data_IF_847125191124
#
_entry.id   IF_847125191124
#
_cell.length_a   1.000
_cell.length_b   1.000
_cell.length_c   1.000
_cell.angle_alpha   90.00
_cell.angle_beta   90.00
_cell.angle_gamma   90.00
#
_symmetry.space_group_name_H-M   'P 1'
#
loop_
_entity.id
_entity.type
_entity.pdbx_description
1 polymer ?
#
# COMPACT_ATOMS: atom_id res chain seq x y z
N UNK A 1 9.80 3.09 -15.51
CA UNK A 1 9.73 1.54 -16.24
C UNK A 1 10.72 0.62 -15.26
N UNK A 2 10.56 -0.17 -14.38
CA UNK A 2 11.42 -0.97 -14.05
C UNK A 2 12.28 -2.35 -14.62
N UNK A 3 12.62 -2.95 -14.52
CA UNK A 3 13.28 -4.50 -15.08
C UNK A 3 13.87 -5.14 -14.11
N UNK A 4 13.18 -6.41 -13.77
CA UNK A 4 13.58 -7.22 -13.06
C UNK A 4 14.38 -8.22 -13.95
N UNK A 5 15.80 -9.13 -13.05
CA UNK A 5 16.07 -10.42 -13.59
C UNK A 5 15.73 -11.41 -12.93
N UNK A 6 15.00 -12.42 -13.51
CA UNK A 6 14.12 -13.69 -12.81
C UNK A 6 14.79 -14.59 -13.38
N UNK A 7 15.16 -15.13 -12.83
CA UNK A 7 15.79 -16.99 -13.22
C UNK A 7 14.46 -18.08 -13.01
N UNK A 8 14.41 -18.40 -13.68
CA UNK A 8 13.35 -19.87 -14.49
C UNK A 8 13.74 -21.20 -14.06
N UNK A 9 13.30 -22.14 -13.92
CA UNK A 9 13.58 -23.27 -14.76
C UNK A 9 13.69 -23.28 -16.41
N UNK A 10 14.54 -23.85 -16.59
CA UNK A 10 14.25 -24.29 -18.33
C UNK A 10 13.02 -24.90 -18.57
N UNK A 11 12.64 -24.47 -19.74
CA UNK A 11 11.36 -25.06 -20.22
C UNK A 11 11.24 -26.12 -21.11
N UNK A 12 12.71 -26.29 -20.99
CA UNK A 12 13.22 -27.42 -22.45
C UNK A 12 13.57 -28.97 -21.27
N UNK A 13 14.19 -28.57 -20.30
CA UNK A 13 14.65 -29.85 -19.46
C UNK A 13 13.90 -30.09 -18.27
N UNK A 14 13.40 -28.80 -17.76
CA UNK A 14 12.32 -28.92 -16.37
C UNK A 14 13.33 -28.50 -15.25
N UNK A 15 14.44 -27.98 -15.65
CA UNK A 15 15.66 -28.07 -14.05
C UNK A 15 16.91 -28.88 -14.55
N UNK A 16 16.76 -30.15 -15.21
CA UNK A 16 17.62 -31.00 -14.90
C UNK A 16 18.83 -30.53 -15.64
N UNK A 17 19.01 -29.48 -16.65
CA UNK A 17 20.19 -29.07 -17.06
C UNK A 17 20.14 -29.31 -19.13
N UNK A 18 20.37 -28.57 -20.09
CA UNK A 18 20.46 -29.16 -21.28
C UNK A 18 21.35 -28.10 -22.29
N UNK A 19 21.98 -28.29 -23.03
CA UNK A 19 22.60 -27.11 -24.45
C UNK A 19 21.93 -26.41 -24.70
N UNK A 20 20.34 -25.87 -24.04
CA UNK A 20 19.65 -24.38 -24.07
C UNK A 20 19.52 -23.65 -22.83
N UNK A 21 20.08 -24.33 -22.16
CA UNK A 21 20.61 -23.60 -20.68
C UNK A 21 21.80 -23.82 -20.28
N UNK A 22 22.42 -24.03 -21.12
CA UNK A 22 24.27 -24.74 -20.94
C UNK A 22 24.64 -25.39 -19.74
N UNK A 23 24.08 -26.80 -19.47
CA UNK A 23 23.99 -27.50 -18.39
C UNK A 23 23.76 -26.41 -16.98
N UNK A 24 23.05 -25.33 -16.86
CA UNK A 24 22.94 -24.82 -15.54
C UNK A 24 21.15 -25.24 -14.89
N UNK A 25 20.32 -25.91 -15.83
CA UNK A 25 19.18 -25.78 -15.67
C UNK A 25 18.33 -24.57 -15.76
N UNK A 26 18.93 -23.40 -15.55
CA UNK A 26 18.25 -22.46 -15.30
C UNK A 26 18.53 -21.41 -16.35
N UNK A 27 17.56 -20.53 -16.89
CA UNK A 27 17.37 -19.43 -17.98
C UNK A 27 16.73 -18.10 -16.92
N UNK A 28 17.83 -17.18 -17.05
CA UNK A 28 17.35 -15.57 -16.62
C UNK A 28 17.04 -15.09 -17.82
N UNK A 29 15.79 -14.15 -17.47
CA UNK A 29 15.24 -13.46 -18.43
C UNK A 29 14.62 -12.20 -17.58
N UNK A 30 15.08 -10.69 -18.20
CA UNK A 30 15.09 -9.47 -18.00
C UNK A 30 13.04 -9.16 -18.16
N UNK A 31 12.35 -9.08 -17.09
CA UNK A 31 11.04 -8.76 -17.58
C UNK A 31 10.94 -7.37 -16.69
N UNK A 32 9.54 -7.08 -17.39
CA UNK A 32 9.20 -5.64 -17.21
C UNK A 32 8.49 -6.01 -15.99
N UNK A 33 8.65 -5.26 -15.02
CA UNK A 33 7.88 -4.86 -13.89
C UNK A 33 6.61 -4.13 -14.54
N UNK A 34 5.23 -4.21 -14.52
CA UNK A 34 4.44 -3.41 -14.42
C UNK A 34 3.97 -2.36 -13.26
N UNK A 35 3.83 -1.13 -13.81
CA UNK A 35 3.94 0.06 -12.76
C UNK A 35 2.81 -0.29 -12.05
N UNK A 36 3.27 -0.19 -10.50
CA UNK A 36 1.98 -0.58 -9.86
C UNK A 36 2.01 1.20 -9.29
N UNK A 37 0.58 1.58 -9.54
CA UNK A 37 -0.01 2.76 -9.14
C UNK A 37 -0.84 2.51 -7.80
N UNK A 38 -0.33 3.22 -7.10
CA UNK A 38 -0.99 2.75 -5.39
C UNK A 38 -1.92 4.27 -5.59
N UNK A 39 -2.90 4.08 -5.21
CA UNK A 39 -3.98 4.76 -5.26
C UNK A 39 -3.28 6.40 -3.85
N UNK A 40 -3.07 7.76 -4.77
CA UNK A 40 -3.10 8.62 -4.05
C UNK A 40 -4.46 9.29 -3.12
N UNK A 41 -4.08 9.49 -1.29
CA UNK A 41 -5.00 9.93 -0.79
C UNK A 41 -5.53 11.16 -1.24
N UNK A 42 -6.88 11.56 -0.87
CA UNK A 42 -7.24 12.61 -1.30
C UNK A 42 -6.24 13.73 -0.50
N UNK A 43 -7.04 14.90 -0.54
CA UNK A 43 -6.44 16.28 -0.04
C UNK A 43 -7.37 16.18 1.45
N UNK A 44 -8.34 15.62 1.73
CA UNK A 44 -8.77 15.47 3.04
C UNK A 44 -7.86 14.89 3.73
N UNK A 45 -7.88 13.47 3.37
CA UNK A 45 -7.42 12.27 4.03
C UNK A 45 -6.00 12.78 4.03
N UNK A 46 -5.20 13.22 3.51
CA UNK A 46 -3.56 13.70 3.45
C UNK A 46 -3.75 14.47 5.16
N UNK A 47 -4.68 15.54 5.18
CA UNK A 47 -4.71 16.44 5.84
C UNK A 47 -5.22 15.99 6.77
N UNK A 48 -6.00 14.82 7.75
CA UNK A 48 -6.35 13.90 8.43
C UNK A 48 -5.44 13.83 9.08
N UNK A 49 -4.36 13.06 7.81
CA UNK A 49 -3.20 12.08 8.75
C UNK A 49 -2.00 12.99 8.79
N UNK A 50 -1.72 14.48 8.56
CA UNK A 50 -1.00 15.39 9.20
C UNK A 50 -1.27 15.94 10.64
N UNK A 51 -2.64 16.22 10.21
CA UNK A 51 -3.19 16.30 11.70
C UNK A 51 -2.90 15.57 13.04
N UNK A 52 -3.38 13.95 12.36
CA UNK A 52 -3.30 13.37 13.56
C UNK A 52 -1.35 13.05 14.08
N UNK A 53 -0.61 12.64 13.48
CA UNK A 53 0.51 13.02 13.61
C UNK A 53 0.96 14.44 14.22
N UNK A 54 0.48 15.48 13.80
CA UNK A 54 0.64 16.62 14.88
C UNK A 54 0.23 16.87 16.40
N UNK A 55 -0.84 15.77 16.28
CA UNK A 55 -0.91 15.56 17.33
C UNK A 55 -0.52 14.29 18.47
N UNK A 56 0.31 13.49 17.46
CA UNK A 56 0.81 12.63 18.60
C UNK A 56 0.16 11.34 18.02
N UNK A 57 -1.04 11.09 17.36
CA UNK A 57 -2.19 10.18 17.87
C UNK A 57 -1.52 8.64 17.09
N UNK A 58 -1.63 8.14 17.74
CA UNK A 58 -1.33 6.39 17.04
C UNK A 58 -3.37 6.14 16.53
N UNK A 59 -3.16 5.54 15.22
CA UNK A 59 -4.39 5.38 14.59
C UNK A 59 -5.00 4.26 16.01
N UNK A 60 -5.18 3.38 16.73
CA UNK A 60 -5.64 3.29 17.79
C UNK A 60 -6.02 4.36 18.45
N UNK A 61 -5.45 5.24 18.81
CA UNK A 61 -6.19 6.26 19.67
C UNK A 61 -7.38 7.21 18.95
N UNK A 62 -6.93 7.50 17.55
CA UNK A 62 -8.27 8.24 17.12
C UNK A 62 -9.18 7.14 17.00
N UNK A 63 -9.17 5.88 16.75
CA UNK A 63 -10.06 4.97 16.82
C UNK A 63 -11.14 4.94 18.37
N UNK A 64 -10.28 5.04 19.12
CA UNK A 64 -10.87 5.14 20.97
C UNK A 64 -11.99 6.50 20.72
N UNK A 65 -10.86 7.56 19.98
CA UNK A 65 -11.79 8.81 20.12
C UNK A 65 -13.00 9.23 19.31
N UNK A 66 -12.86 8.25 18.10
CA UNK A 66 -14.21 8.80 17.09
C UNK A 66 -15.43 7.71 16.94
N UNK A 67 -14.82 5.99 17.79
CA UNK A 67 -15.45 4.90 17.36
C UNK A 67 -15.48 4.13 16.25
N UNK A 68 -14.53 4.88 15.29
CA UNK A 68 -14.19 4.15 14.06
C UNK A 68 -13.35 3.26 13.66
N UNK A 69 -13.19 2.19 13.01
CA UNK A 69 -11.96 0.94 12.90
C UNK A 69 -10.92 1.36 12.79
N UNK A 70 -9.54 1.20 13.26
CA UNK A 70 -8.11 1.42 13.03
C UNK A 70 -8.11 0.99 11.45
N UNK A 71 -8.65 0.17 10.98
CA UNK A 71 -8.39 -0.51 10.10
C UNK A 71 -9.29 0.81 9.09
N UNK A 72 -10.50 1.04 8.97
CA UNK A 72 -11.23 2.34 8.17
C UNK A 72 -10.14 3.17 7.99
N UNK A 73 -9.84 3.67 9.26
CA UNK A 73 -8.56 4.94 9.24
C UNK A 73 -7.48 4.82 8.38
N UNK A 74 -7.02 3.75 8.36
CA UNK A 74 -5.61 3.39 8.04
C UNK A 74 -5.80 3.38 6.47
N UNK A 75 -7.51 2.98 5.99
CA UNK A 75 -7.77 3.12 4.67
C UNK A 75 -8.12 4.58 3.90
N UNK A 76 -8.93 5.26 4.76
CA UNK A 76 -8.61 6.29 4.30
C UNK A 76 -8.02 6.77 4.34
N UNK A 77 -6.68 7.43 5.35
CA UNK A 77 -5.18 7.65 5.28
C UNK A 77 -4.53 7.76 4.14
N UNK A 78 -4.68 6.55 3.44
CA UNK A 78 -3.59 6.00 2.58
C UNK A 78 -4.34 5.70 1.36
N UNK A 79 -5.69 6.45 1.11
CA UNK A 79 -6.42 6.54 -0.08
C UNK A 79 -7.01 5.26 -0.84
N UNK A 80 -7.11 4.02 0.02
CA UNK A 80 -7.54 3.03 -0.35
C UNK A 80 -8.91 2.88 -0.12
N UNK A 81 -10.15 4.02 0.49
CA UNK A 81 -11.17 4.33 0.10
C UNK A 81 -11.19 5.85 1.18
N UNK A 82 -12.66 6.03 0.21
CA UNK A 82 -13.02 7.28 0.43
C UNK A 82 -13.52 7.50 1.91
N UNK A 83 -14.12 8.23 2.53
CA UNK A 83 -15.03 8.52 3.76
C UNK A 83 -16.21 8.97 3.45
N UNK A 84 -17.01 8.59 4.07
CA UNK A 84 -18.77 8.66 3.87
C UNK A 84 -18.88 10.07 4.78
N UNK A 85 -19.81 11.01 4.22
CA UNK A 85 -20.50 12.10 5.27
C UNK A 85 -20.51 12.31 6.64
N UNK A 86 -20.67 11.04 7.05
CA UNK A 86 -20.67 10.67 8.76
C UNK A 86 -19.17 10.51 8.94
N UNK A 87 -18.41 9.77 8.98
CA UNK A 87 -17.31 9.62 9.26
C UNK A 87 -16.48 10.71 9.11
N UNK A 88 -16.25 11.60 7.89
CA UNK A 88 -15.85 12.93 8.03
C UNK A 88 -16.46 14.17 9.12
N UNK A 89 -17.61 13.97 9.11
CA UNK A 89 -18.23 15.01 10.17
C UNK A 89 -17.03 14.48 11.49
N UNK A 90 -17.59 13.32 11.97
CA UNK A 90 -16.80 12.66 13.45
C UNK A 90 -16.02 13.08 13.21
N UNK A 91 -14.62 12.42 12.25
CA UNK A 91 -13.59 12.71 12.40
C UNK A 91 -13.05 14.87 12.72
N UNK A 92 -13.61 15.32 11.94
CA UNK A 92 -13.72 17.01 11.65
C UNK A 92 -13.93 17.44 13.39
N UNK A 93 -15.21 16.92 13.71
CA UNK A 93 -15.78 16.66 15.27
C UNK A 93 -14.48 16.68 16.45
N UNK A 94 -13.92 15.75 15.97
CA UNK A 94 -13.11 15.09 16.91
C UNK A 94 -11.74 16.01 16.76
N UNK A 95 -11.64 16.70 15.19
CA UNK A 95 -10.35 17.47 14.91
C UNK A 95 -9.94 18.37 15.91
N UNK A 96 -11.69 19.42 15.38
CA UNK A 96 -11.92 20.84 16.03
C UNK A 96 -12.07 20.73 17.98
N UNK A 97 -11.93 19.74 18.24
CA UNK A 97 -11.91 18.72 19.97
C UNK A 97 -10.59 19.33 20.50
N UNK A 98 -9.21 18.78 19.24
CA UNK A 98 -7.80 18.87 19.71
C UNK A 98 -7.27 19.88 19.54
N UNK A 99 -7.29 21.08 19.15
CA UNK A 99 -7.11 22.25 18.61
C UNK A 99 -6.70 23.05 19.57
#
# INVERSE_FOLDING_TARGET
MALVFVDRECSVCGGEGCDHCHGTGIQGECVEMPDIRLPEPSRWAWELRAWRLAAKLTLMELSVLTGLGVVVLSKLENGLRDATDAEKKVLDACREEWR
#
